data_IF_717703200950
#
_entry.id   IF_717703200950
#
_cell.length_a   1.000
_cell.length_b   1.000
_cell.length_c   1.000
_cell.angle_alpha   90.00
_cell.angle_beta   90.00
_cell.angle_gamma   90.00
#
_symmetry.space_group_name_H-M   'P 1'
#
loop_
_entity.id
_entity.type
_entity.pdbx_description
1 polymer ?
#
# COMPACT_ATOMS: atom_id res chain seq x y z
N UNK A 1 10.08 -19.87 -4.31
CA UNK A 1 9.88 -18.17 -4.64
C UNK A 1 8.79 -18.32 -4.14
N UNK A 2 8.13 -17.43 -2.75
CA UNK A 2 6.30 -17.03 -2.43
C UNK A 2 6.60 -15.62 -3.80
N UNK A 3 7.04 -15.60 -4.69
CA UNK A 3 5.97 -14.35 -5.21
C UNK A 3 4.89 -15.19 -5.53
N UNK A 4 3.98 -14.10 -5.15
CA UNK A 4 2.06 -14.41 -4.58
C UNK A 4 1.47 -14.54 -5.65
N UNK A 5 1.68 -12.96 -6.12
CA UNK A 5 1.47 -12.56 -7.51
C UNK A 5 1.76 -11.36 -8.26
N UNK A 6 1.85 -11.17 -9.28
CA UNK A 6 1.73 -10.45 -10.27
C UNK A 6 0.99 -9.61 -11.15
N UNK A 7 0.25 -8.41 -10.92
CA UNK A 7 -0.53 -7.75 -11.27
C UNK A 7 -0.14 -7.00 -12.19
N UNK A 8 -0.31 -7.16 -13.88
CA UNK A 8 -0.23 -6.08 -14.63
C UNK A 8 -1.72 -5.15 -14.84
N UNK A 9 -1.76 -3.75 -14.39
CA UNK A 9 -2.75 -3.36 -14.13
C UNK A 9 -3.05 -2.48 -15.66
N UNK A 10 -1.87 -2.11 -16.29
CA UNK A 10 -1.81 -1.56 -17.65
C UNK A 10 0.30 -1.87 -17.77
N UNK A 11 0.29 -1.51 -19.32
CA UNK A 11 1.60 -1.51 -19.97
C UNK A 11 2.92 -0.59 -19.18
N UNK A 12 2.47 0.41 -18.00
CA UNK A 12 3.26 0.93 -17.23
C UNK A 12 3.21 0.83 -15.46
N UNK A 13 1.93 -0.13 -15.00
CA UNK A 13 1.94 0.14 -14.12
C UNK A 13 1.84 -1.24 -13.37
N UNK A 14 2.80 -2.01 -12.76
CA UNK A 14 2.52 -3.69 -12.14
C UNK A 14 2.71 -3.18 -10.78
N UNK A 15 1.68 -4.33 -10.19
CA UNK A 15 1.96 -4.68 -8.96
C UNK A 15 2.87 -6.07 -8.44
N UNK A 16 2.94 -6.11 -7.28
CA UNK A 16 3.63 -7.95 -6.89
C UNK A 16 3.67 -7.56 -5.92
N UNK A 17 3.23 -9.09 -5.47
CA UNK A 17 2.97 -9.12 -3.71
C UNK A 17 3.85 -10.62 -3.84
N UNK A 18 4.16 -10.68 -2.20
CA UNK A 18 5.10 -11.61 -1.81
C UNK A 18 4.35 -12.46 -0.88
N UNK A 19 4.48 -13.65 -0.49
CA UNK A 19 4.42 -14.09 0.77
C UNK A 19 5.47 -14.38 1.68
N UNK A 20 5.85 -14.32 2.47
CA UNK A 20 6.67 -13.84 3.64
C UNK A 20 6.71 -15.76 4.30
N UNK A 21 7.17 -16.55 3.72
CA UNK A 21 7.31 -17.78 4.13
C UNK A 21 8.87 -18.21 4.27
N UNK A 22 9.84 -17.96 3.89
CA UNK A 22 10.89 -18.12 3.99
C UNK A 22 11.75 -17.70 5.66
N UNK A 23 12.75 -18.18 6.41
CA UNK A 23 13.63 -17.30 7.60
C UNK A 23 14.42 -15.96 6.85
N UNK A 24 14.64 -15.44 7.89
CA UNK A 24 15.66 -14.28 7.04
C UNK A 24 17.00 -14.75 6.89
N UNK A 25 17.71 -15.48 7.13
CA UNK A 25 18.93 -16.41 6.13
C UNK A 25 18.47 -16.51 4.53
N UNK A 26 17.57 -17.19 4.54
CA UNK A 26 17.53 -17.88 3.07
C UNK A 26 16.94 -16.54 2.30
N UNK A 27 16.26 -15.45 2.83
CA UNK A 27 15.81 -14.09 2.10
C UNK A 27 17.28 -13.08 1.99
N UNK A 28 17.95 -13.44 2.41
CA UNK A 28 20.01 -12.38 2.98
C UNK A 28 20.59 -13.10 1.95
N UNK A 29 20.20 -14.31 1.14
CA UNK A 29 21.07 -15.18 0.57
C UNK A 29 21.50 -14.73 -1.10
N UNK A 30 22.69 -14.01 -1.04
CA UNK A 30 22.65 -13.38 -2.56
C UNK A 30 22.26 -11.39 -2.83
N UNK A 31 22.12 -11.13 -1.96
CA UNK A 31 21.56 -10.17 -1.74
C UNK A 31 22.27 -8.75 -1.34
N UNK A 32 22.64 -8.21 -1.95
CA UNK A 32 23.78 -6.76 -1.77
C UNK A 32 23.00 -5.56 -1.23
N UNK A 33 22.96 -5.33 -0.07
CA UNK A 33 22.47 -4.68 0.41
C UNK A 33 23.49 -2.75 0.38
N UNK A 34 22.95 -2.10 0.13
CA UNK A 34 23.32 -0.63 0.55
C UNK A 34 23.66 -0.61 1.88
N UNK A 35 24.78 0.49 2.13
CA UNK A 35 25.30 0.37 3.83
C UNK A 35 23.64 1.10 4.91
N UNK A 36 23.20 2.10 4.34
CA UNK A 36 21.61 2.54 4.83
C UNK A 36 20.73 1.34 4.92
N UNK A 37 21.00 0.66 4.09
CA UNK A 37 19.84 -0.66 4.16
C UNK A 37 19.96 -1.40 5.20
N UNK A 38 21.33 -1.84 5.27
CA UNK A 38 22.24 -2.96 6.37
C UNK A 38 21.69 -2.04 7.73
N UNK A 39 21.94 -0.60 7.86
CA UNK A 39 22.10 -0.06 9.12
C UNK A 39 20.30 -0.64 9.76
N UNK A 40 19.70 -0.01 8.45
CA UNK A 40 18.26 -0.01 8.77
C UNK A 40 17.51 -1.48 8.95
N UNK A 41 17.78 -2.56 8.73
CA UNK A 41 17.64 -3.91 8.70
C UNK A 41 18.19 -4.29 10.31
N UNK A 42 19.49 -3.92 10.52
CA UNK A 42 20.50 -4.24 11.52
C UNK A 42 19.36 -3.45 12.83
N UNK A 43 19.10 -2.68 13.01
CA UNK A 43 18.35 -2.15 13.91
C UNK A 43 16.59 -2.80 14.16
N UNK A 44 16.37 -3.69 13.10
CA UNK A 44 15.16 -3.69 13.33
C UNK A 44 14.92 -4.86 14.19
N UNK A 45 14.54 -4.64 15.50
CA UNK A 45 14.19 -5.94 16.58
C UNK A 45 13.38 -6.64 16.29
N UNK A 46 12.00 -6.68 15.58
CA UNK A 46 10.81 -7.75 14.92
C UNK A 46 11.92 -8.90 13.94
N UNK A 47 12.01 -9.89 13.80
CA UNK A 47 12.03 -11.15 12.65
C UNK A 47 11.16 -10.45 11.64
N UNK A 48 9.75 -11.01 11.89
CA UNK A 48 8.91 -9.72 10.83
C UNK A 48 9.25 -9.31 10.31
N UNK A 49 9.66 -7.95 10.84
CA UNK A 49 10.02 -6.59 9.81
C UNK A 49 11.22 -6.99 9.06
N UNK A 50 11.84 -7.60 9.70
CA UNK A 50 13.49 -7.86 9.12
C UNK A 50 13.17 -8.94 7.62
N UNK A 51 12.47 -9.60 7.77
CA UNK A 51 12.02 -10.95 6.88
C UNK A 51 10.91 -9.83 5.86
N UNK A 52 10.07 -8.82 6.35
CA UNK A 52 9.46 -8.47 5.45
C UNK A 52 10.19 -7.48 4.82
N UNK A 53 11.43 -6.49 5.28
CA UNK A 53 12.47 -5.63 4.35
C UNK A 53 13.53 -6.13 3.82
N UNK A 54 13.59 -7.65 3.90
CA UNK A 54 14.37 -8.46 2.43
C UNK A 54 13.62 -9.18 1.89
N UNK A 55 12.03 -9.36 1.96
CA UNK A 55 11.19 -9.81 0.83
C UNK A 55 10.71 -8.85 -0.06
N UNK A 56 10.87 -7.40 0.32
CA UNK A 56 10.92 -6.15 -0.78
C UNK A 56 11.82 -6.56 -1.42
N UNK A 57 13.28 -6.68 -1.38
CA UNK A 57 14.21 -6.73 -2.51
C UNK A 57 14.10 -8.04 -3.34
N UNK A 58 13.65 -8.64 -3.08
CA UNK A 58 12.94 -10.17 -3.76
C UNK A 58 11.84 -9.88 -5.19
N UNK A 59 11.24 -8.72 -4.23
CA UNK A 59 10.13 -8.47 -5.07
C UNK A 59 10.57 -6.88 -5.87
N UNK A 60 12.11 -6.33 -6.14
CA UNK A 60 12.18 -5.57 -6.37
C UNK A 60 13.22 -6.60 -7.47
N UNK A 61 13.58 -7.12 -7.49
CA UNK A 61 14.27 -8.04 -8.12
C UNK A 61 13.72 -8.65 -9.23
N UNK A 62 12.50 -9.21 -8.56
CA UNK A 62 11.52 -9.19 -9.88
C UNK A 62 11.20 -8.56 -10.77
N UNK A 63 11.22 -7.22 -10.72
CA UNK A 63 11.05 -6.09 -10.88
C UNK A 63 12.19 -5.32 -12.15
N UNK A 64 13.36 -6.33 -11.67
CA UNK A 64 14.35 -5.55 -12.60
C UNK A 64 15.68 -4.70 -11.72
N UNK A 65 14.82 -4.53 -10.99
CA UNK A 65 16.05 -3.53 -9.64
C UNK A 65 16.49 -3.92 -8.36
N UNK A 66 17.77 -3.60 -8.32
CA UNK A 66 18.31 -3.86 -7.15
C UNK A 66 18.59 -2.57 -6.21
N UNK A 67 18.87 -3.22 -4.68
CA UNK A 67 18.62 -2.45 -3.26
C UNK A 67 19.29 -1.14 -3.56
N UNK A 68 20.02 -0.91 -4.70
CA UNK A 68 20.90 0.08 -4.96
C UNK A 68 20.19 1.24 -6.19
N UNK A 69 18.98 1.10 -6.51
CA UNK A 69 17.89 1.71 -7.00
C UNK A 69 17.14 2.67 -6.30
N UNK A 70 17.05 1.97 -5.10
CA UNK A 70 15.92 2.87 -4.41
C UNK A 70 16.92 3.93 -3.40
N UNK A 71 16.01 5.04 -2.99
CA UNK A 71 16.26 5.89 -2.09
C UNK A 71 15.30 6.38 -1.54
N UNK A 72 15.69 7.10 -0.27
CA UNK A 72 14.40 7.43 0.56
C UNK A 72 14.43 9.18 0.31
N UNK A 73 13.41 9.89 0.24
CA UNK A 73 13.69 11.65 1.19
C UNK A 73 13.51 11.53 2.47
N UNK A 74 13.58 13.10 2.80
CA UNK A 74 13.78 13.63 3.46
C UNK A 74 12.50 13.16 4.69
N UNK A 75 11.01 12.55 4.21
CA UNK A 75 10.01 12.27 4.77
C UNK A 75 9.97 10.45 4.69
N UNK A 76 10.83 9.86 4.27
CA UNK A 76 10.95 8.50 4.26
C UNK A 76 9.88 7.74 3.09
N UNK A 77 9.84 8.43 1.99
CA UNK A 77 8.95 7.63 0.98
C UNK A 77 10.17 7.38 -0.02
N UNK A 78 9.79 6.29 -0.36
CA UNK A 78 10.72 5.52 -1.08
C UNK A 78 10.38 6.07 -2.95
N UNK A 79 11.53 5.69 -3.32
CA UNK A 79 12.04 6.54 -4.94
C UNK A 79 13.08 5.49 -5.52
N UNK A 80 12.88 5.97 -7.10
CA UNK A 80 13.80 4.87 -7.62
C UNK A 80 14.47 5.92 -8.75
N UNK A 81 15.57 5.52 -8.44
CA UNK A 81 16.87 6.85 -9.83
C UNK A 81 16.55 6.70 -11.08
N UNK A 82 16.09 5.63 -11.66
CA UNK A 82 15.50 5.96 -12.89
C UNK A 82 14.00 7.03 -13.27
N UNK A 83 13.25 7.50 -11.82
CA UNK A 83 12.39 8.25 -12.16
C UNK A 83 11.29 7.51 -11.89
N UNK A 84 10.90 6.14 -12.32
CA UNK A 84 9.88 5.59 -12.13
C UNK A 84 9.39 6.04 -10.61
N UNK A 85 7.90 5.68 -10.09
CA UNK A 85 7.30 5.94 -8.65
C UNK A 85 6.92 4.29 -8.40
N UNK A 86 7.13 4.26 -7.22
CA UNK A 86 7.47 3.14 -6.54
C UNK A 86 6.38 3.24 -5.01
N UNK A 87 5.56 2.37 -5.11
CA UNK A 87 4.85 2.49 -3.35
C UNK A 87 4.96 1.35 -2.76
N UNK A 88 5.79 1.00 -1.19
CA UNK A 88 6.09 -0.23 -0.30
C UNK A 88 4.90 -0.40 0.57
N UNK A 89 4.45 -2.10 0.71
CA UNK A 89 3.71 -2.34 1.82
C UNK A 89 4.12 -3.54 2.67
N UNK A 90 3.86 -3.68 3.94
CA UNK A 90 3.88 -5.14 4.36
C UNK A 90 2.68 -4.85 5.24
N UNK A 91 2.11 -6.18 5.72
CA UNK A 91 1.67 -6.58 6.93
C UNK A 91 1.96 -7.58 7.03
N UNK A 92 1.95 -8.48 8.60
CA UNK A 92 2.21 -9.59 8.59
C UNK A 92 3.60 -10.42 7.76
N UNK A 93 2.57 -11.49 6.93
CA UNK A 93 3.58 -12.41 6.11
C UNK A 93 3.40 -11.87 5.19
N UNK A 94 2.70 -10.84 4.65
CA UNK A 94 2.49 -10.08 3.30
C UNK A 94 3.49 -9.11 3.13
N UNK A 95 4.00 -8.56 1.64
CA UNK A 95 4.42 -7.58 1.34
C UNK A 95 4.37 -7.66 -0.37
N UNK A 96 4.20 -6.05 -0.55
CA UNK A 96 4.01 -5.58 -1.64
C UNK A 96 4.78 -4.49 -2.24
N UNK A 97 4.88 -4.54 -3.43
CA UNK A 97 5.26 -3.04 -3.94
C UNK A 97 4.29 -2.69 -5.89
N UNK A 98 4.11 -1.47 -5.85
CA UNK A 98 3.79 -1.09 -6.90
C UNK A 98 4.67 0.03 -7.30
N UNK A 99 4.70 -0.36 -9.27
CA UNK A 99 5.99 0.57 -9.69
C UNK A 99 4.70 1.11 -11.25
N UNK A 100 4.78 2.21 -10.93
CA UNK A 100 4.38 2.71 -12.13
C UNK A 100 5.70 4.31 -12.80
N UNK A 101 5.02 4.79 -14.18
CA UNK A 101 5.22 6.08 -14.37
C UNK A 101 4.55 6.97 -13.87
N UNK A 102 3.32 6.77 -13.68
CA UNK A 102 2.79 7.42 -12.66
C UNK A 102 2.49 7.55 -11.16
N UNK A 103 1.74 8.32 -10.48
CA UNK A 103 2.08 8.79 -9.05
C UNK A 103 1.46 7.35 -8.47
N UNK A 104 1.57 6.78 -7.93
CA UNK A 104 1.06 5.35 -7.39
C UNK A 104 1.24 5.08 -6.14
N UNK A 105 0.00 4.52 -5.27
CA UNK A 105 -0.08 4.06 -3.97
C UNK A 105 -0.26 2.92 -3.83
N UNK A 106 0.02 1.70 -2.95
CA UNK A 106 -0.08 0.39 -2.65
C UNK A 106 -0.26 0.27 -0.93
N UNK A 107 -1.01 -0.44 -0.23
CA UNK A 107 -1.47 -0.70 1.58
C UNK A 107 -1.82 -2.23 1.28
N UNK A 108 -1.54 -2.97 2.31
CA UNK A 108 -2.02 -4.27 2.27
C UNK A 108 -1.93 -4.73 3.95
N UNK A 109 -3.22 -5.24 4.09
CA UNK A 109 -3.31 -5.35 5.73
C UNK A 109 -4.59 -6.60 5.92
N UNK A 110 -3.91 -6.47 6.89
CA UNK A 110 -4.50 -8.33 7.56
C UNK A 110 -5.94 -7.73 7.99
N UNK A 111 -7.17 -8.41 7.67
CA UNK A 111 -8.23 -7.94 8.22
C UNK A 111 -8.45 -8.32 10.10
N UNK A 112 -8.43 -7.57 10.93
CA UNK A 112 -8.79 -8.28 11.55
C UNK A 112 -9.63 -6.95 12.96
N UNK A 113 -10.51 -7.49 14.08
CA UNK A 113 -11.42 -6.80 14.66
C UNK A 113 -10.92 -5.50 15.11
N UNK A 114 -9.54 -5.34 15.55
CA UNK A 114 -8.99 -4.00 15.63
C UNK A 114 -9.46 -3.17 14.79
N UNK A 115 -9.76 -2.96 13.77
CA UNK A 115 -10.01 -2.30 12.91
C UNK A 115 -11.33 -0.70 12.94
N UNK A 116 -12.58 -1.74 13.42
CA UNK A 116 -13.51 -1.66 14.46
C UNK A 116 -13.22 -0.40 15.42
N UNK A 117 -12.72 -0.96 16.57
CA UNK A 117 -11.96 0.38 17.49
C UNK A 117 -11.33 1.23 17.07
N UNK A 118 -10.69 1.49 15.58
CA UNK A 118 -10.24 2.80 14.91
C UNK A 118 -10.73 3.42 14.05
N UNK A 119 -11.92 2.62 13.87
CA UNK A 119 -12.86 3.26 12.49
C UNK A 119 -13.37 4.71 12.59
N UNK A 120 -14.03 5.35 13.89
CA UNK A 120 -13.96 6.45 14.06
C UNK A 120 -12.90 7.36 13.68
N UNK A 121 -12.12 7.24 13.60
CA UNK A 121 -10.50 7.79 13.78
C UNK A 121 -10.00 7.87 11.89
N UNK A 122 -11.22 7.59 11.14
CA UNK A 122 -10.75 7.65 9.57
C UNK A 122 -12.18 7.55 8.59
N UNK A 123 -12.60 7.07 9.45
CA UNK A 123 -14.38 6.89 8.58
C UNK A 123 -15.65 7.67 9.09
N UNK A 124 -16.39 7.97 8.90
CA UNK A 124 -17.79 8.11 9.92
C UNK A 124 -18.31 6.73 9.82
N UNK A 125 -18.97 6.66 10.90
CA UNK A 125 -19.44 5.55 10.90
C UNK A 125 -20.82 4.96 10.68
N UNK A 126 -21.54 6.18 10.42
CA UNK A 126 -22.81 6.25 9.56
C UNK A 126 -23.01 6.09 8.45
N UNK A 127 -21.87 5.81 7.42
CA UNK A 127 -21.86 5.35 6.24
C UNK A 127 -22.05 4.11 5.93
N UNK A 128 -21.73 3.16 7.30
CA UNK A 128 -22.19 1.43 7.07
C UNK A 128 -22.97 0.75 7.95
N UNK A 129 -24.41 1.60 8.45
CA UNK A 129 -25.31 1.11 8.88
C UNK A 129 -25.99 0.38 8.25
N UNK A 130 -25.67 -0.06 6.83
CA UNK A 130 -26.54 -1.17 6.12
C UNK A 130 -25.72 -2.31 5.61
N UNK A 131 -24.21 -2.51 6.28
CA UNK A 131 -23.83 -3.69 6.31
C UNK A 131 -24.19 -4.72 6.96
N UNK A 132 -24.60 -6.13 5.89
CA UNK A 132 -25.11 -7.26 6.53
C UNK A 132 -24.69 -7.70 7.73
N UNK A 133 -23.15 -7.82 8.23
CA UNK A 133 -22.85 -8.19 9.38
C UNK A 133 -21.69 -8.10 9.48
N UNK A 134 -21.28 -8.04 10.78
CA UNK A 134 -19.55 -7.98 11.22
C UNK A 134 -18.37 -7.69 10.76
N UNK A 135 -18.44 -9.23 9.45
CA UNK A 135 -17.88 -9.63 9.15
C UNK A 135 -17.28 -8.73 7.33
N UNK A 136 -18.36 -8.83 7.02
CA UNK A 136 -18.92 -7.39 6.35
C UNK A 136 -18.29 -6.11 6.56
N UNK A 137 -18.52 -5.87 7.81
CA UNK A 137 -18.17 -4.46 7.99
C UNK A 137 -16.50 -4.40 8.56
N UNK A 138 -15.65 -5.67 8.55
CA UNK A 138 -14.00 -5.78 8.89
C UNK A 138 -14.07 -5.59 7.28
N UNK A 139 -14.35 -5.72 6.54
CA UNK A 139 -13.58 -6.11 5.34
C UNK A 139 -14.18 -5.05 4.77
N UNK A 140 -14.85 -4.13 4.50
CA UNK A 140 -15.51 -3.00 4.21
C UNK A 140 -14.47 -1.65 4.42
N UNK A 141 -14.39 -1.82 5.95
CA UNK A 141 -13.60 -0.72 6.95
C UNK A 141 -11.89 -1.34 6.39
N UNK A 142 -11.22 -2.20 5.88
CA UNK A 142 -10.41 -2.81 5.75
C UNK A 142 -9.99 -2.23 4.44
N UNK A 143 -10.84 -1.67 3.39
CA UNK A 143 -10.63 -1.59 2.05
C UNK A 143 -10.66 0.09 2.06
N UNK A 144 -11.49 0.50 2.83
CA UNK A 144 -11.58 2.15 3.44
C UNK A 144 -9.96 2.64 3.66
N UNK A 145 -9.58 1.99 4.73
CA UNK A 145 -8.18 2.14 5.47
C UNK A 145 -7.19 1.49 4.15
N UNK A 146 -7.10 0.54 3.85
CA UNK A 146 -6.37 0.37 2.72
C UNK A 146 -6.32 1.90 1.65
N UNK A 147 -7.18 1.97 1.51
CA UNK A 147 -7.71 3.08 0.01
C UNK A 147 -6.72 3.89 0.81
N UNK A 148 -7.28 5.04 1.87
CA UNK A 148 -6.34 6.26 2.66
C UNK A 148 -5.26 6.05 2.57
N UNK A 149 -4.41 4.44 3.18
CA UNK A 149 -2.90 4.56 3.26
C UNK A 149 -2.44 4.93 2.20
N UNK A 150 -3.38 4.10 0.88
CA UNK A 150 -2.50 4.21 0.09
C UNK A 150 -2.48 5.64 -0.93
N UNK A 151 -3.59 6.30 -0.59
CA UNK A 151 -3.37 7.99 -1.11
C UNK A 151 -2.44 8.92 -0.50
N UNK A 152 -2.41 8.72 1.40
CA UNK A 152 -1.10 9.19 2.40
C UNK A 152 -0.23 8.93 1.66
N UNK A 153 0.20 7.62 1.26
CA UNK A 153 1.61 7.62 0.19
C UNK A 153 2.18 8.15 -0.71
N UNK A 154 1.14 8.01 -1.67
CA UNK A 154 1.07 9.26 -2.71
C UNK A 154 1.09 10.33 -2.69
N UNK A 155 0.19 10.94 -1.77
CA UNK A 155 0.45 12.89 -1.21
C UNK A 155 1.72 12.76 -0.51
N UNK A 156 1.83 12.38 0.55
CA UNK A 156 2.91 12.28 1.48
C UNK A 156 3.33 13.96 2.13
N UNK A 157 2.47 14.33 2.50
CA UNK A 157 2.31 15.71 3.02
C UNK A 157 1.95 15.94 4.70
N UNK A 158 2.48 16.49 5.51
CA UNK A 158 2.07 15.71 6.58
C UNK A 158 1.42 17.05 7.45
N UNK A 159 0.18 16.62 8.13
CA UNK A 159 -1.15 17.11 8.35
C UNK A 159 -2.33 17.00 7.39
N UNK A 160 -1.84 15.91 6.74
CA UNK A 160 -3.43 15.14 6.06
C UNK A 160 -3.77 14.11 7.24
N UNK A 161 -5.24 14.58 7.66
CA UNK A 161 -5.87 13.81 8.05
C UNK A 161 -6.88 12.71 7.36
N UNK A 162 -6.58 11.72 7.70
CA UNK A 162 -7.56 10.57 7.11
C UNK A 162 -9.60 10.90 7.19
N UNK A 163 -9.78 10.91 8.09
CA UNK A 163 -10.87 11.51 8.14
C UNK A 163 -11.30 12.91 7.85
N UNK A 164 -10.90 13.88 8.45
CA UNK A 164 -11.40 15.39 7.16
C UNK A 164 -10.99 15.27 5.95
N UNK A 165 -9.73 14.44 5.13
CA UNK A 165 -9.39 15.17 4.30
C UNK A 165 -9.02 14.37 2.88
N UNK A 166 -9.85 13.06 3.41
CA UNK A 166 -9.88 12.14 2.43
C UNK A 166 -11.06 11.38 2.74
N UNK A 167 -12.11 11.37 1.27
CA UNK A 167 -13.23 10.58 1.10
C UNK A 167 -13.18 9.45 0.29
N UNK A 168 -13.34 8.23 0.86
CA UNK A 168 -13.61 7.17 -0.23
C UNK A 168 -15.33 6.67 -1.16
N UNK A 169 -15.27 6.87 -1.82
CA UNK A 169 -16.82 6.71 -2.46
C UNK A 169 -17.09 6.07 -2.08
N UNK A 170 -18.47 5.14 -1.46
CA UNK A 170 -19.03 4.04 -1.62
C UNK A 170 -19.11 2.91 -2.56
N UNK A 171 -18.92 1.95 -2.83
CA UNK A 171 -18.57 0.89 -3.53
C UNK A 171 -19.12 -0.54 -3.07
N UNK A 172 -19.34 -1.53 -3.85
CA UNK A 172 -19.91 -2.72 -3.82
C UNK A 172 -18.41 -3.56 -4.22
N UNK A 173 -18.38 -4.78 -3.10
CA UNK A 173 -17.61 -5.90 -3.18
C UNK A 173 -16.96 -6.33 -4.46
N UNK A 174 -17.99 -6.30 -5.07
CA UNK A 174 -17.72 -7.37 -6.87
C UNK A 174 -17.41 -6.07 -7.62
N UNK A 175 -17.06 -5.28 -7.40
CA UNK A 175 -16.68 -3.93 -8.22
C UNK A 175 -15.20 -4.18 -8.14
N UNK A 176 -14.50 -4.92 -7.34
CA UNK A 176 -13.00 -4.86 -6.99
C UNK A 176 -12.44 -3.62 -7.26
N UNK A 177 -13.06 -2.19 -7.27
CA UNK A 177 -12.44 -0.37 -7.51
C UNK A 177 -13.90 0.32 -6.80
N UNK A 178 -12.67 1.50 -6.36
CA UNK A 178 -13.82 2.53 -5.65
C UNK A 178 -12.55 3.78 -6.59
N UNK A 179 -13.02 4.59 -5.83
CA UNK A 179 -12.68 6.53 -6.13
C UNK A 179 -12.69 6.69 -4.86
N UNK A 180 -11.85 8.04 -5.00
CA UNK A 180 -11.40 8.95 -4.07
C UNK A 180 -11.38 10.28 -4.19
N UNK A 181 -11.76 11.20 -3.34
CA UNK A 181 -11.69 12.63 -3.38
C UNK A 181 -10.68 12.60 -1.73
N UNK A 182 -9.84 13.86 -2.64
CA UNK A 182 -9.22 14.17 -1.13
C UNK A 182 -9.17 16.06 -1.55
N UNK A 183 -9.36 16.48 -0.16
CA UNK A 183 -9.88 17.87 -0.24
C UNK A 183 -8.36 18.42 1.03
N UNK A 184 -7.74 18.96 0.22
CA UNK A 184 -6.59 19.60 1.44
C UNK A 184 -6.09 21.18 0.96
N UNK A 185 -5.79 21.74 2.07
CA UNK A 185 -5.18 23.10 1.58
C UNK A 185 -5.62 23.91 0.69
N UNK A 186 -7.21 23.74 0.38
CA UNK A 186 -8.39 24.32 -0.97
C UNK A 186 -8.02 23.61 -1.92
N UNK A 187 -6.91 22.57 -1.90
CA UNK A 187 -6.33 22.08 -3.37
C UNK A 187 -7.32 20.53 -3.37
N UNK A 188 -8.51 20.70 -4.60
CA UNK A 188 -8.83 19.10 -4.97
C UNK A 188 -8.32 18.22 -5.55
N UNK A 189 -8.34 16.85 -5.39
CA UNK A 189 -7.64 15.63 -6.06
C UNK A 189 -8.41 14.57 -5.86
N UNK A 190 -8.61 14.02 -7.40
CA UNK A 190 -9.23 12.39 -7.15
C UNK A 190 -8.38 11.51 -7.74
N UNK A 191 -8.55 10.03 -6.59
CA UNK A 191 -7.56 9.02 -6.91
C UNK A 191 -8.98 7.56 -7.56
N UNK A 192 -8.20 6.88 -8.25
CA UNK A 192 -8.75 5.71 -8.51
C UNK A 192 -8.19 4.61 -7.83
N UNK A 193 -9.01 3.57 -7.20
CA UNK A 193 -8.71 2.67 -6.60
C UNK A 193 -9.07 1.16 -7.05
N UNK A 194 -8.20 0.51 -7.06
CA UNK A 194 -8.37 -1.27 -6.85
C UNK A 194 -7.94 -1.65 -5.91
N UNK A 195 -8.83 -2.46 -5.11
CA UNK A 195 -8.65 -3.41 -4.32
C UNK A 195 -8.58 -5.11 -4.84
N UNK A 196 -8.19 -6.00 -3.85
CA UNK A 196 -8.00 -7.55 -4.01
C UNK A 196 -8.10 -7.76 -2.26
N UNK A 197 -8.74 -9.44 -2.36
CA UNK A 197 -8.71 -9.86 -0.97
C UNK A 197 -8.14 -11.48 -1.30
N UNK A 198 -7.07 -11.87 0.13
CA UNK A 198 -6.98 -13.25 -0.21
C UNK A 198 -6.44 -13.33 1.39
N UNK A 199 -6.36 -14.98 1.57
CA UNK A 199 -5.85 -15.35 2.68
C UNK A 199 -6.46 -14.32 3.86
N UNK A 200 -7.31 -13.63 4.14
CA UNK A 200 -7.74 -12.91 5.20
C UNK A 200 -6.59 -11.21 5.17
N UNK A 201 -6.07 -10.87 4.43
CA UNK A 201 -5.66 -9.42 3.78
C UNK A 201 -6.38 -8.82 2.42
N UNK A 202 -6.22 -7.95 2.77
CA UNK A 202 -6.84 -7.01 1.91
C UNK A 202 -5.98 -6.19 0.91
N UNK A 203 -5.59 -6.20 -0.17
CA UNK A 203 -4.58 -5.04 -0.83
C UNK A 203 -4.94 -4.07 -1.77
N UNK A 204 -4.66 -3.04 -1.58
CA UNK A 204 -5.61 -1.64 -2.03
C UNK A 204 -4.70 -1.01 -2.92
N UNK A 205 -4.71 -0.81 -3.96
CA UNK A 205 -3.64 0.26 -4.78
C UNK A 205 -4.45 1.18 -5.33
N UNK A 206 -3.64 2.16 -6.21
CA UNK A 206 -4.23 3.10 -7.17
C UNK A 206 -3.40 4.66 -7.62
N UNK A 207 -3.83 5.74 -8.38
CA UNK A 207 -3.07 6.17 -8.87
C UNK A 207 -3.74 7.97 -8.95
N UNK A 208 -3.52 8.78 -8.97
CA UNK A 208 -3.75 10.03 -9.38
C UNK A 208 -4.96 9.75 -10.68
N UNK A 209 -5.76 10.55 -10.83
CA UNK A 209 -7.01 10.72 -11.78
C UNK A 209 -6.80 12.22 -12.15
N UNK A 210 -5.87 13.42 -12.94
CA UNK A 210 -6.10 14.44 -13.06
C UNK A 210 -6.43 14.81 -14.09
N UNK A 211 -7.37 13.93 -14.63
CA UNK A 211 -8.77 14.47 -15.76
C UNK A 211 -9.93 15.04 -14.76
N UNK A 212 -10.53 14.35 -13.69
CA UNK A 212 -11.36 14.61 -12.73
C UNK A 212 -11.21 16.09 -11.96
N UNK A 213 -9.72 16.23 -11.71
CA UNK A 213 -9.28 17.37 -11.12
C UNK A 213 -10.04 19.29 -12.09
N UNK A 214 -9.87 18.43 -13.31
CA UNK A 214 -10.29 19.66 -14.72
C UNK A 214 -11.51 20.22 -14.86
N UNK A 215 -12.62 19.18 -14.11
CA UNK A 215 -14.15 19.70 -14.50
C UNK A 215 -14.63 19.93 -12.79
#
# INVERSE_FOLDING_TARGET
>A
MPLYKTITVNPHTKVFIWKVEEPFKELSEGIELTEHCKNRVNGMKSEIHRRGFMSIRHLMAEAGYVDHDLFYDDLGKPHLKNGKNISITHSFNFTAIILSDEKVGIDIEKRRDKILKIANKFTPLSEYHTVANEEALIRKLTIVWGAKESIYKMYAEPGLGFLQHINVTDFDFDDAETTAKVNFKGKESFYEMKFLEFEGFTCVYGWDDPKKARN
#
